data_IF_732984890747
#
_entry.id   IF_732984890747
#
_cell.length_a   1.000
_cell.length_b   1.000
_cell.length_c   1.000
_cell.angle_alpha   90.00
_cell.angle_beta   90.00
_cell.angle_gamma   90.00
#
_symmetry.space_group_name_H-M   'P 1'
#
loop_
_entity.id
_entity.type
_entity.pdbx_description
1 polymer ?
#
# COMPACT_ATOMS: atom_id res chain seq x y z
N UNK A 1 8.34 -12.06 -15.76
CA UNK A 1 7.74 -11.57 -14.40
C UNK A 1 6.41 -10.61 -14.91
N UNK A 2 5.58 -11.46 -14.11
CA UNK A 2 4.02 -10.75 -13.58
C UNK A 2 4.43 -9.66 -12.40
N UNK A 3 3.99 -8.20 -12.57
CA UNK A 3 3.67 -7.52 -11.52
C UNK A 3 2.41 -6.85 -11.17
N UNK A 4 1.84 -7.24 -10.07
CA UNK A 4 0.64 -6.75 -9.95
C UNK A 4 0.36 -5.43 -8.75
N UNK A 5 -0.05 -4.45 -8.52
CA UNK A 5 -0.20 -3.40 -7.91
C UNK A 5 -1.39 -3.11 -7.57
N UNK A 6 -1.65 -2.92 -6.53
CA UNK A 6 -2.74 -2.62 -5.68
C UNK A 6 -3.20 -1.37 -5.05
N UNK A 7 -3.86 -0.32 -5.59
CA UNK A 7 -3.69 1.15 -5.26
C UNK A 7 -5.33 1.28 -4.62
N UNK A 8 -5.31 1.84 -3.72
CA UNK A 8 -6.93 2.20 -2.83
C UNK A 8 -7.53 3.16 -4.11
N UNK A 9 -6.70 4.86 -4.43
CA UNK A 9 -7.29 5.74 -4.78
C UNK A 9 -6.86 5.76 -6.33
N UNK A 10 -8.10 6.65 -7.32
CA UNK A 10 -7.41 6.60 -8.34
C UNK A 10 -6.41 7.91 -8.79
N UNK A 11 -6.58 8.68 -7.71
CA UNK A 11 -5.53 9.53 -7.83
C UNK A 11 -4.18 9.38 -7.47
N UNK A 12 -3.79 8.27 -6.66
CA UNK A 12 -2.79 7.67 -6.37
C UNK A 12 -2.10 6.90 -7.79
N UNK A 13 -2.96 6.53 -8.74
CA UNK A 13 -2.63 5.58 -9.53
C UNK A 13 -3.08 6.46 -11.34
N UNK A 14 -3.41 7.69 -10.93
CA UNK A 14 -3.68 8.17 -12.29
C UNK A 14 -1.66 8.42 -12.86
N UNK A 15 -1.36 9.41 -12.17
CA UNK A 15 0.28 9.30 -12.67
C UNK A 15 1.11 8.42 -12.89
N UNK A 16 0.78 7.30 -12.36
CA UNK A 16 1.87 6.35 -13.08
C UNK A 16 0.75 5.48 -14.15
N UNK A 17 -0.13 5.09 -14.39
CA UNK A 17 -1.27 4.76 -15.44
C UNK A 17 -0.79 5.32 -16.03
N UNK A 18 -0.87 7.15 -16.35
CA UNK A 18 -0.29 7.88 -17.54
C UNK A 18 0.87 7.57 -18.22
N UNK A 19 2.18 7.36 -17.45
CA UNK A 19 2.91 7.35 -17.74
C UNK A 19 3.90 6.12 -18.21
N UNK A 20 3.04 5.08 -17.90
CA UNK A 20 3.58 3.70 -18.77
C UNK A 20 2.28 3.73 -19.93
N UNK A 21 1.35 4.32 -20.16
CA UNK A 21 0.23 4.28 -21.44
C UNK A 21 -0.57 2.77 -21.32
N UNK A 22 -0.92 2.90 -19.80
CA UNK A 22 -1.64 1.33 -19.29
C UNK A 22 -3.27 1.33 -20.29
N UNK A 23 -3.58 0.03 -20.46
CA UNK A 23 -5.12 -0.12 -21.09
C UNK A 23 -5.64 -0.52 -20.18
N UNK A 24 -7.23 0.15 -19.99
CA UNK A 24 -8.01 -0.34 -18.88
C UNK A 24 -8.71 -1.35 -19.73
N UNK A 25 -8.48 -2.61 -19.00
CA UNK A 25 -9.44 -4.19 -18.93
C UNK A 25 -10.87 -3.93 -18.50
N UNK A 26 -11.93 -3.79 -19.26
CA UNK A 26 -13.27 -3.41 -18.60
C UNK A 26 -13.99 -4.46 -18.72
N UNK A 27 -14.34 -4.30 -17.47
CA UNK A 27 -15.37 -5.23 -16.55
C UNK A 27 -14.45 -6.91 -16.64
N UNK A 28 -13.59 -6.56 -16.26
CA UNK A 28 -12.22 -7.44 -16.03
C UNK A 28 -12.76 -8.47 -14.56
N UNK A 29 -12.92 -7.83 -13.76
CA UNK A 29 -13.39 -8.33 -12.40
C UNK A 29 -14.97 -8.07 -12.24
N UNK A 30 -15.93 -8.28 -13.29
CA UNK A 30 -16.90 -8.28 -12.78
C UNK A 30 -17.90 -9.22 -12.59
N UNK A 31 -18.44 -9.00 -11.09
CA UNK A 31 -19.46 -7.80 -10.70
C UNK A 31 -18.68 -6.94 -9.87
N UNK A 32 -17.42 -7.26 -9.48
CA UNK A 32 -16.37 -6.43 -8.45
C UNK A 32 -16.36 -5.10 -8.97
N UNK A 33 -16.34 -3.82 -8.18
CA UNK A 33 -15.95 -2.72 -9.00
C UNK A 33 -14.99 -2.21 -9.36
N UNK A 34 -13.69 -3.55 -8.86
CA UNK A 34 -12.30 -3.40 -9.05
C UNK A 34 -12.02 -2.68 -10.41
N UNK A 35 -11.03 -2.31 -10.84
CA UNK A 35 -10.79 -1.98 -12.44
C UNK A 35 -9.55 -2.12 -12.64
N UNK A 36 -8.88 -2.91 -13.12
CA UNK A 36 -7.89 -3.67 -14.13
C UNK A 36 -7.27 -2.40 -15.42
N UNK A 37 -5.88 -2.28 -14.91
CA UNK A 37 -5.01 -1.27 -16.09
C UNK A 37 -3.91 -2.45 -16.48
N UNK A 38 -3.54 -2.39 -17.72
CA UNK A 38 -2.71 -3.93 -18.35
C UNK A 38 -1.75 -3.20 -19.19
N UNK A 39 -0.15 -3.59 -18.88
CA UNK A 39 0.62 -3.23 -20.01
C UNK A 39 1.56 -4.20 -20.31
N UNK A 40 2.09 -4.59 -20.84
CA UNK A 40 3.20 -5.79 -21.42
C UNK A 40 4.65 -5.05 -21.65
N UNK A 41 5.43 -5.21 -20.92
CA UNK A 41 6.95 -4.44 -21.21
C UNK A 41 7.67 -5.60 -21.04
N UNK A 42 8.48 -5.87 -22.44
CA UNK A 42 8.97 -6.70 -23.06
C UNK A 42 8.27 -8.73 -22.72
N UNK A 43 9.27 -8.87 -22.33
CA UNK A 43 8.59 -10.61 -21.54
C UNK A 43 7.92 -10.59 -20.11
N UNK A 44 7.26 -9.29 -19.90
CA UNK A 44 7.25 -8.93 -18.56
C UNK A 44 5.29 -8.51 -18.78
N UNK A 45 4.73 -9.07 -17.71
CA UNK A 45 3.37 -8.25 -17.36
C UNK A 45 3.04 -7.37 -16.30
N UNK A 46 3.03 -5.83 -16.64
CA UNK A 46 2.48 -4.94 -15.54
C UNK A 46 0.90 -4.67 -15.39
N UNK A 47 0.63 -5.00 -14.22
CA UNK A 47 -1.00 -4.86 -13.93
C UNK A 47 -1.18 -3.87 -12.81
N UNK A 48 -1.99 -2.53 -12.64
CA UNK A 48 -2.13 -1.89 -11.91
C UNK A 48 -3.69 -2.43 -11.54
N UNK A 49 -4.24 -2.75 -10.67
CA UNK A 49 -5.46 -3.13 -9.59
C UNK A 49 -6.05 -1.91 -8.71
N UNK A 50 -7.26 -1.02 -9.25
CA UNK A 50 -7.99 -0.12 -8.38
C UNK A 50 -8.59 -1.03 -7.52
N UNK A 51 -9.25 -0.67 -6.54
CA UNK A 51 -10.02 -1.47 -5.46
C UNK A 51 -11.34 -0.81 -5.99
N UNK A 52 -11.47 0.34 -6.86
CA UNK A 52 -12.95 0.41 -7.26
C UNK A 52 -13.34 1.96 -6.88
N UNK A 53 -14.72 2.15 -6.98
CA UNK A 53 -15.82 3.47 -6.90
C UNK A 53 -16.82 2.81 -6.20
N UNK A 54 -17.74 3.40 -5.80
CA UNK A 54 -18.68 3.16 -5.09
C UNK A 54 -19.15 4.47 -4.95
N UNK A 55 -20.77 4.78 -4.84
CA UNK A 55 -21.23 5.70 -4.81
C UNK A 55 -20.37 7.55 -5.36
N UNK A 56 -19.62 7.36 -6.21
CA UNK A 56 -18.40 8.53 -6.94
C UNK A 56 -17.50 8.42 -5.97
N UNK A 57 -16.84 7.50 -5.03
CA UNK A 57 -15.79 8.25 -4.17
C UNK A 57 -15.19 6.41 -4.77
N UNK A 58 -13.50 6.86 -4.04
CA UNK A 58 -13.18 5.22 -4.93
C UNK A 58 -13.14 4.49 -3.15
N UNK A 59 -12.76 3.31 -3.27
CA UNK A 59 -13.31 2.30 -2.19
C UNK A 59 -11.61 2.23 -1.62
N UNK A 60 -12.05 2.86 -0.10
CA UNK A 60 -10.61 2.80 0.63
C UNK A 60 -10.88 1.95 1.71
N UNK A 61 -9.81 1.40 2.43
CA UNK A 61 -9.40 0.31 3.61
C UNK A 61 -9.15 -1.06 3.43
N UNK A 62 -9.72 -1.65 4.74
CA UNK A 62 -9.08 -3.09 4.37
C UNK A 62 -10.00 -4.04 3.57
N UNK A 63 -11.42 -4.07 3.40
CA UNK A 63 -12.46 -4.40 2.97
C UNK A 63 -11.62 -4.44 1.90
N UNK A 64 -11.65 -3.46 1.16
CA UNK A 64 -11.58 -3.27 -0.45
C UNK A 64 -10.24 -3.40 -0.98
N UNK A 65 -9.31 -3.28 -0.20
CA UNK A 65 -8.29 -3.90 -0.68
C UNK A 65 -7.58 -5.83 -0.51
N UNK A 66 -8.47 -6.39 0.28
CA UNK A 66 -8.28 -7.31 0.35
C UNK A 66 -9.23 -8.02 -0.65
N UNK A 67 -10.68 -7.62 -0.61
CA UNK A 67 -11.26 -8.07 -2.15
C UNK A 67 -10.10 -7.88 -3.30
N UNK A 68 -9.78 -6.73 -3.73
CA UNK A 68 -9.11 -6.58 -5.19
C UNK A 68 -7.71 -7.47 -5.15
N UNK A 69 -7.07 -7.19 -4.01
CA UNK A 69 -6.11 -8.48 -3.94
C UNK A 69 -6.04 -9.67 -4.31
N UNK A 70 -7.27 -10.71 -3.68
CA UNK A 70 -8.06 -11.99 -3.64
C UNK A 70 -8.68 -12.00 -5.09
N UNK A 71 -9.28 -11.10 -5.78
CA UNK A 71 -9.27 -11.15 -7.12
C UNK A 71 -8.23 -11.29 -8.19
N UNK A 72 -7.26 -10.03 -8.13
CA UNK A 72 -5.95 -10.08 -8.37
C UNK A 72 -5.47 -11.38 -8.86
N UNK A 73 -5.14 -11.81 -7.51
CA UNK A 73 -4.14 -13.06 -7.43
C UNK A 73 -4.50 -14.72 -8.21
N UNK A 74 -6.34 -14.58 -7.88
CA UNK A 74 -7.01 -15.58 -8.27
C UNK A 74 -6.86 -15.63 -9.93
N UNK A 75 -6.86 -14.01 -10.61
CA UNK A 75 -7.26 -13.82 -12.36
C UNK A 75 -6.24 -13.59 -12.84
N UNK A 76 -5.18 -13.18 -12.10
CA UNK A 76 -3.60 -12.66 -13.01
C UNK A 76 -2.93 -13.67 -12.38
N UNK A 77 -2.89 -14.18 -11.20
CA UNK A 77 -1.56 -15.02 -10.80
C UNK A 77 -0.35 -14.57 -11.10
N UNK A 78 -0.38 -13.22 -10.17
CA UNK A 78 1.18 -12.70 -10.30
C UNK A 78 2.12 -13.21 -9.81
N UNK A 79 3.59 -12.93 -10.24
CA UNK A 79 4.54 -13.33 -9.39
C UNK A 79 4.86 -12.54 -7.82
N UNK A 80 4.65 -11.37 -8.16
CA UNK A 80 4.41 -10.01 -7.27
C UNK A 80 3.62 -9.42 -6.90
N UNK A 81 3.33 -9.19 -5.89
CA UNK A 81 2.21 -8.42 -5.48
C UNK A 81 2.93 -6.74 -5.05
N UNK A 82 2.41 -5.79 -5.50
CA UNK A 82 2.85 -4.47 -4.90
C UNK A 82 1.31 -3.88 -4.30
N UNK A 83 1.64 -3.41 -2.96
CA UNK A 83 0.58 -2.22 -1.85
C UNK A 83 1.06 -0.85 -2.63
N UNK A 84 1.17 -0.01 -3.42
CA UNK A 84 1.34 1.36 -3.59
C UNK A 84 0.31 2.20 -3.41
N UNK A 85 0.66 3.47 -2.24
CA UNK A 85 -0.55 4.07 -2.36
C UNK A 85 0.04 5.34 -0.92
N UNK A 86 -0.48 6.42 -0.48
CA UNK A 86 0.07 7.36 0.17
C UNK A 86 -0.48 6.54 1.84
N UNK A 87 0.20 7.47 2.35
CA UNK A 87 0.30 7.34 4.31
C UNK A 87 0.59 8.55 5.42
N UNK A 88 0.39 8.83 6.00
CA UNK A 88 0.53 9.47 7.48
C UNK A 88 2.04 8.78 7.83
N UNK A 89 2.79 9.57 8.52
CA UNK A 89 4.11 9.11 9.24
C UNK A 89 4.44 9.84 10.16
N UNK A 90 5.32 9.51 11.48
CA UNK A 90 5.69 10.48 12.26
C UNK A 90 7.08 11.46 12.05
N UNK A 91 6.88 12.59 12.25
CA UNK A 91 7.61 13.93 12.27
C UNK A 91 8.74 13.35 13.47
N UNK A 92 8.45 13.05 14.29
CA UNK A 92 9.56 12.73 15.42
C UNK A 92 9.93 11.53 14.83
N UNK A 93 9.88 10.59 14.29
CA UNK A 93 11.06 9.60 13.21
C UNK A 93 11.62 10.11 12.40
N UNK A 94 11.59 11.13 12.21
CA UNK A 94 12.72 11.77 10.60
C UNK A 94 11.73 11.90 9.91
N UNK A 95 10.19 11.70 9.16
CA UNK A 95 9.54 11.60 8.16
C UNK A 95 9.15 13.14 8.01
N UNK A 96 9.15 13.65 6.37
CA UNK A 96 8.44 14.63 6.03
C UNK A 96 7.84 14.31 4.90
N UNK A 97 6.81 15.15 4.83
CA UNK A 97 5.77 15.01 3.35
C UNK A 97 6.05 14.94 1.98
N UNK A 98 6.11 13.81 1.73
CA UNK A 98 6.21 13.62 0.23
C UNK A 98 7.44 12.60 0.44
N UNK A 99 8.29 12.06 1.76
CA UNK A 99 8.80 11.12 1.73
C UNK A 99 8.70 10.15 1.22
N UNK A 100 9.27 8.83 0.44
CA UNK A 100 9.13 7.94 -0.31
C UNK A 100 9.54 6.54 0.68
N UNK A 101 8.60 5.51 1.12
CA UNK A 101 9.07 4.84 1.69
C UNK A 101 9.30 3.20 1.29
N UNK A 102 9.86 2.53 1.73
CA UNK A 102 9.20 0.70 1.06
C UNK A 102 8.94 0.71 2.65
N UNK A 103 8.14 -0.38 2.47
CA UNK A 103 7.63 -0.94 3.55
C UNK A 103 8.76 -2.60 4.15
N UNK A 104 8.78 -2.63 5.35
CA UNK A 104 10.40 -3.60 5.69
C UNK A 104 9.34 -4.25 6.42
N UNK A 105 8.40 -4.31 7.29
CA UNK A 105 6.93 -5.13 8.01
C UNK A 105 5.62 -4.36 8.11
N UNK A 106 4.94 -5.50 8.33
CA UNK A 106 3.87 -4.87 7.88
C UNK A 106 3.05 -5.39 9.34
N UNK A 107 1.65 -4.41 9.97
CA UNK A 107 0.64 -5.13 11.08
C UNK A 107 -0.61 -4.27 10.87
N UNK A 108 -1.80 -4.71 11.71
CA UNK A 108 -2.76 -3.86 11.91
C UNK A 108 -2.54 -3.33 13.29
N UNK A 109 -3.37 -1.69 13.70
CA UNK A 109 -3.17 -0.79 14.83
C UNK A 109 -4.32 -1.15 15.35
N UNK A 110 -5.32 -1.46 14.41
CA UNK A 110 -6.81 -1.17 14.85
C UNK A 110 -7.61 -2.27 15.36
N UNK A 111 -6.90 -3.62 15.00
CA UNK A 111 -7.70 -4.83 15.51
C UNK A 111 -7.37 -5.32 16.89
N UNK A 112 -8.40 -5.31 17.49
CA UNK A 112 -8.23 -5.46 18.72
C UNK A 112 -9.20 -6.95 19.49
N UNK A 113 -8.34 -8.08 19.92
CA UNK A 113 -8.77 -9.13 20.31
C UNK A 113 -8.38 -9.51 21.31
N UNK A 114 -9.30 -9.34 22.30
CA UNK A 114 -8.64 -9.69 23.36
C UNK A 114 -8.77 -11.13 24.02
N UNK A 115 -7.20 -11.48 24.71
CA UNK A 115 -7.73 -13.01 24.62
C UNK A 115 -6.28 -13.40 25.08
N UNK A 116 -5.98 -14.65 24.79
CA UNK A 116 -4.32 -15.06 25.20
C UNK A 116 -3.85 -14.63 24.21
N UNK A 117 -1.77 -14.91 24.01
CA UNK A 117 -1.25 -14.32 23.35
C UNK A 117 -0.98 -14.76 22.02
N UNK A 118 -1.77 -15.87 21.50
CA UNK A 118 -2.50 -16.13 20.21
C UNK A 118 -3.02 -15.48 19.48
N UNK A 119 -4.18 -15.39 20.24
CA UNK A 119 -5.35 -13.96 19.36
C UNK A 119 -4.60 -12.92 19.47
N UNK A 120 -3.77 -11.87 20.68
CA UNK A 120 -3.50 -11.23 20.60
C UNK A 120 -2.11 -10.94 18.82
N UNK A 121 -1.13 -11.77 19.11
CA UNK A 121 -0.51 -12.36 17.71
C UNK A 121 -1.82 -11.93 16.26
N UNK A 122 -2.32 -12.91 16.49
CA UNK A 122 -3.21 -13.06 15.34
C UNK A 122 -3.94 -11.17 14.98
N UNK A 123 -4.39 -10.85 16.20
CA UNK A 123 -5.08 -9.68 15.34
C UNK A 123 -3.61 -8.52 14.94
N UNK A 124 -2.68 -8.59 15.78
CA UNK A 124 -1.53 -7.62 14.91
C UNK A 124 -1.12 -8.07 13.74
N UNK A 125 -0.99 -9.25 13.50
CA UNK A 125 -0.87 -9.85 11.51
C UNK A 125 -0.02 -9.94 11.65
N UNK A 126 1.44 -9.36 11.83
CA UNK A 126 3.15 -9.17 11.01
C UNK A 126 3.36 -10.03 10.09
N UNK A 127 2.66 -10.22 9.33
CA UNK A 127 2.84 -10.50 7.75
C UNK A 127 4.22 -10.66 7.25
N UNK A 128 4.63 -11.66 6.33
CA UNK A 128 5.80 -11.49 5.81
C UNK A 128 6.23 -10.47 4.33
N UNK A 129 6.80 -9.67 4.47
CA UNK A 129 7.02 -8.84 3.25
C UNK A 129 8.02 -9.43 2.38
N UNK A 130 8.21 -8.32 1.01
CA UNK A 130 9.46 -9.12 -0.23
C UNK A 130 10.77 -9.01 0.95
N UNK A 131 10.92 -10.19 0.78
CA UNK A 131 12.77 -10.75 1.42
C UNK A 131 13.91 -9.50 1.09
N UNK A 132 13.49 -8.95 -0.25
CA UNK A 132 14.71 -8.26 -1.16
C UNK A 132 14.47 -6.83 -0.58
N UNK A 133 13.32 -6.42 0.25
CA UNK A 133 13.06 -4.92 0.57
C UNK A 133 14.39 -4.11 1.07
N UNK A 134 15.09 -4.23 1.92
CA UNK A 134 16.07 -3.52 2.39
C UNK A 134 17.43 -3.58 1.34
N UNK A 135 17.78 -4.34 0.25
CA UNK A 135 18.71 -4.32 -0.61
C UNK A 135 18.11 -3.45 -2.20
N UNK A 136 16.75 -3.29 -2.26
CA UNK A 136 16.06 -2.90 -2.90
C UNK A 136 16.23 -1.21 -2.13
N UNK A 137 15.84 -0.91 -1.31
CA UNK A 137 15.75 0.37 -0.36
C UNK A 137 17.04 1.24 -0.81
N UNK A 138 18.12 0.54 -0.44
CA UNK A 138 19.46 0.64 -0.67
C UNK A 138 20.22 1.02 -2.09
N UNK A 139 19.33 0.34 -3.21
CA UNK A 139 19.93 0.83 -4.40
C UNK A 139 19.22 1.99 -4.86
N UNK A 140 17.74 2.15 -5.02
CA UNK A 140 17.00 3.04 -4.82
C UNK A 140 17.27 4.58 -4.19
N UNK A 141 17.69 4.65 -2.65
CA UNK A 141 17.77 5.67 -1.77
C UNK A 141 16.46 5.95 -1.43
N UNK A 142 15.47 4.97 -1.15
CA UNK A 142 14.37 4.83 -0.36
C UNK A 142 14.43 4.60 0.93
N UNK A 143 13.42 5.52 1.55
CA UNK A 143 13.52 5.24 2.98
C UNK A 143 13.24 3.77 3.20
N UNK A 144 13.08 2.98 4.86
CA UNK A 144 12.77 2.17 5.38
C UNK A 144 11.81 2.25 6.50
N UNK A 145 10.44 1.81 6.47
CA UNK A 145 9.38 1.62 7.63
C UNK A 145 8.13 0.61 7.57
N UNK A 146 7.71 0.69 9.07
CA UNK A 146 7.10 -0.49 9.23
C UNK A 146 5.91 0.07 9.03
N UNK A 147 5.15 -0.36 7.83
CA UNK A 147 3.51 0.13 7.98
C UNK A 147 2.55 -0.70 8.83
N UNK A 148 1.80 0.28 9.54
CA UNK A 148 0.44 -0.09 10.30
C UNK A 148 -0.82 0.06 9.53
N UNK A 149 -1.31 -0.40 9.67
CA UNK A 149 -2.87 -0.48 8.69
C UNK A 149 -4.23 -0.17 10.23
N UNK A 150 -4.96 0.53 9.76
CA UNK A 150 -6.43 0.63 10.38
C UNK A 150 -7.25 1.26 9.41
N UNK A 151 -8.51 0.93 9.42
CA UNK A 151 -9.42 1.30 8.83
C UNK A 151 -10.02 2.60 8.78
N UNK A 152 -9.52 3.69 9.65
CA UNK A 152 -10.03 4.95 9.81
C UNK A 152 -8.49 5.85 9.16
N UNK A 153 -9.18 6.62 8.85
CA UNK A 153 -7.94 8.32 8.67
C UNK A 153 -7.34 8.85 9.44
N UNK A 154 -8.61 9.47 10.23
CA UNK A 154 -8.12 9.94 11.81
C UNK A 154 -7.20 8.65 12.20
N UNK A 155 -6.97 9.04 13.85
CA UNK A 155 -5.81 8.25 14.71
C UNK A 155 -6.25 8.67 16.10
N UNK A 156 -6.81 7.80 16.71
CA UNK A 156 -7.35 7.40 18.38
C UNK A 156 -6.01 7.42 18.96
N UNK A 157 -6.29 7.94 20.11
CA UNK A 157 -4.94 7.73 21.55
C UNK A 157 -4.38 6.04 21.30
N UNK A 158 -5.50 5.02 20.75
CA UNK A 158 -5.59 3.91 21.31
C UNK A 158 -4.54 3.19 20.57
N UNK A 159 -5.06 3.38 19.16
CA UNK A 159 -4.32 3.48 17.74
C UNK A 159 -2.74 3.52 17.64
N UNK A 160 -2.43 5.07 18.84
CA UNK A 160 -1.21 5.50 18.74
C UNK A 160 -0.52 4.45 19.61
N UNK A 161 -1.33 4.24 20.39
CA UNK A 161 -0.29 3.38 21.51
C UNK A 161 0.12 2.15 21.21
N UNK A 162 -0.65 1.79 19.88
CA UNK A 162 -0.38 0.23 20.09
C UNK A 162 0.44 0.20 18.78
N UNK A 163 0.51 1.46 17.77
CA UNK A 163 1.43 2.04 16.56
C UNK A 163 2.84 2.34 17.53
N UNK A 164 3.44 2.80 18.66
CA UNK A 164 4.02 3.14 18.82
C UNK A 164 4.97 1.74 19.84
N UNK A 165 4.15 1.05 20.92
CA UNK A 165 4.15 -0.12 21.10
C UNK A 165 4.61 -0.89 20.07
N UNK A 166 4.85 -1.36 18.84
CA UNK A 166 5.55 -2.28 18.21
C UNK A 166 6.24 -1.64 17.17
N UNK A 167 6.56 -0.35 17.41
CA UNK A 167 7.50 0.54 16.36
C UNK A 167 6.94 0.42 14.84
N UNK A 168 5.22 1.32 15.18
CA UNK A 168 4.64 1.54 13.63
C UNK A 168 5.45 2.83 13.00
N UNK A 169 5.87 3.51 11.81
CA UNK A 169 6.54 4.55 11.73
C UNK A 169 5.42 4.86 10.28
N UNK A 170 4.14 3.96 9.57
CA UNK A 170 3.64 4.40 8.36
C UNK A 170 2.20 4.03 8.62
N UNK A 171 1.59 5.24 8.65
CA UNK A 171 -0.30 4.86 8.98
C UNK A 171 -0.71 4.56 7.73
N UNK A 172 -1.41 3.55 6.92
CA UNK A 172 -2.23 3.56 6.37
C UNK A 172 -3.75 2.95 6.29
N UNK A 173 -3.83 2.51 4.88
CA UNK A 173 -5.77 2.16 5.47
C UNK A 173 -5.88 0.75 4.58
N UNK A 174 -4.46 -0.31 3.92
CA UNK A 174 -4.69 -1.20 3.40
C UNK A 174 -3.74 -2.43 3.28
N UNK A 175 -2.45 -1.48 3.77
CA UNK A 175 -1.34 -2.42 3.66
C UNK A 175 -1.45 -3.62 4.19
N UNK A 176 -1.38 -3.77 5.48
CA UNK A 176 -1.55 -5.36 6.01
C UNK A 176 -2.96 -6.40 5.49
N UNK A 177 -4.05 -5.66 5.58
CA UNK A 177 -4.96 -6.24 4.81
C UNK A 177 -4.28 -6.58 3.26
N UNK A 178 -3.89 -6.21 2.46
CA UNK A 178 -3.16 -6.56 1.18
C UNK A 178 -2.41 -7.85 2.02
N UNK A 179 -0.97 -7.63 2.67
CA UNK A 179 -0.16 -8.83 3.26
C UNK A 179 -0.91 -9.56 3.82
N UNK A 180 -1.95 -9.65 4.63
CA UNK A 180 -2.69 -10.75 4.81
C UNK A 180 -3.27 -11.76 3.53
N UNK A 181 -3.94 -11.24 2.85
CA UNK A 181 -4.18 -11.90 1.05
C UNK A 181 -3.13 -12.86 0.58
N UNK A 182 -2.00 -12.05 0.25
CA UNK A 182 -0.67 -12.29 -0.09
C UNK A 182 -0.04 -13.67 1.41
N UNK A 183 -0.31 -13.32 2.11
CA UNK A 183 0.32 -14.35 2.80
C UNK A 183 -0.62 -15.58 3.15
N UNK A 184 -1.75 -15.82 2.56
CA UNK A 184 -2.95 -17.19 2.66
C UNK A 184 -2.57 -17.39 0.82
N UNK A 185 -1.63 -16.83 0.09
CA UNK A 185 -1.73 -17.42 -1.19
C UNK A 185 0.01 -17.70 -1.72
N UNK A 186 0.77 -17.46 -0.24
CA UNK A 186 2.07 -17.63 -0.48
C UNK A 186 2.80 -16.60 -1.28
N UNK A 187 2.28 -15.54 -1.19
CA UNK A 187 2.70 -14.41 -2.46
C UNK A 187 3.54 -13.37 -2.00
N UNK A 188 4.64 -13.10 -2.20
CA UNK A 188 5.53 -11.70 -2.19
C UNK A 188 4.77 -10.51 -1.97
N UNK A 189 5.01 -10.07 -1.42
CA UNK A 189 4.04 -8.69 -1.53
C UNK A 189 4.97 -7.27 -0.88
N UNK A 190 5.61 -6.33 -1.81
CA UNK A 190 6.37 -5.18 -1.36
C UNK A 190 5.53 -4.15 -1.27
N UNK A 191 5.31 -2.94 -0.45
CA UNK A 191 5.08 -1.72 -0.07
C UNK A 191 6.11 -0.17 -0.11
N UNK A 192 4.85 0.31 -1.30
CA UNK A 192 5.97 1.40 -1.24
C UNK A 192 4.39 2.91 -1.20
N UNK A 193 5.32 3.52 -0.07
CA UNK A 193 4.36 3.96 0.39
C UNK A 193 4.79 6.17 0.80
N UNK A 194 4.08 7.11 0.09
CA UNK A 194 4.84 8.46 -0.27
C UNK A 194 3.98 9.30 0.98
N UNK A 195 4.41 9.90 1.61
CA UNK A 195 3.55 10.55 2.97
C UNK A 195 3.02 12.13 2.82
N UNK A 196 1.49 11.86 3.12
CA UNK A 196 0.76 13.08 2.79
C UNK A 196 0.86 13.71 4.05
N UNK A 197 1.03 13.02 5.24
CA UNK A 197 0.27 13.85 6.26
C UNK A 197 1.54 13.44 7.71
N UNK A 198 1.46 14.50 8.57
CA UNK A 198 2.22 13.77 9.67
C UNK A 198 1.15 13.58 11.07
N UNK A 199 1.14 12.32 11.24
CA UNK A 199 0.27 11.66 12.75
C UNK A 199 0.28 12.86 13.93
N UNK A 200 1.84 13.34 13.91
CA UNK A 200 2.24 14.15 15.11
C UNK A 200 2.57 15.67 14.79
N UNK A 201 2.03 16.29 14.07
CA UNK A 201 2.34 17.53 13.30
C UNK A 201 1.33 18.45 14.39
N UNK A 202 0.47 17.75 14.88
CA UNK A 202 -0.96 18.34 15.51
C UNK A 202 -1.48 19.34 14.74
N UNK A 203 -1.52 19.09 12.96
CA UNK A 203 -2.71 19.22 12.15
C UNK A 203 -3.73 18.51 11.73
N UNK A 204 -4.95 18.97 11.33
CA UNK A 204 -5.98 18.14 11.07
C UNK A 204 -5.62 17.21 10.24
N UNK A 205 -6.07 15.45 10.00
CA UNK A 205 -5.07 15.20 9.48
C UNK A 205 -5.96 14.88 7.89
N UNK A 206 -7.24 15.47 7.57
CA UNK A 206 -7.94 15.54 6.40
C UNK A 206 -7.41 16.73 5.94
N UNK A 207 -7.07 17.78 6.15
CA UNK A 207 -6.58 18.72 5.65
C UNK A 207 -5.34 18.60 5.63
N UNK A 208 -4.49 18.05 6.00
CA UNK A 208 -3.01 17.93 5.48
C UNK A 208 -2.95 17.15 4.30
N UNK A 209 -3.44 15.54 4.54
CA UNK A 209 -3.82 14.59 3.37
C UNK A 209 -3.99 15.48 2.10
N UNK A 210 -4.90 16.06 2.19
CA UNK A 210 -5.80 16.67 1.09
C UNK A 210 -5.12 17.47 0.49
N UNK A 211 -4.24 18.97 1.33
CA UNK A 211 -2.78 19.77 0.84
C UNK A 211 -1.79 18.91 0.15
N UNK A 212 -1.59 18.03 0.46
CA UNK A 212 -0.31 17.25 0.32
C UNK A 212 -0.22 16.07 -0.89
N UNK A 213 -1.66 15.64 -1.06
CA UNK A 213 -1.76 14.57 -2.18
C UNK A 213 -1.33 14.59 -3.41
N UNK A 214 -1.28 15.50 -3.98
CA UNK A 214 -0.92 15.46 -5.32
C UNK A 214 0.56 15.62 -5.38
N UNK A 215 1.27 16.30 -4.38
CA UNK A 215 3.24 16.15 -4.26
C UNK A 215 3.51 14.79 -4.59
N UNK A 216 2.30 14.03 -2.86
CA UNK A 216 2.99 12.41 -2.52
C UNK A 216 2.72 12.00 -3.85
N UNK A 217 1.51 11.65 -4.27
CA UNK A 217 1.56 11.24 -5.64
C UNK A 217 2.57 11.33 -6.71
N UNK A 218 2.28 12.40 -6.82
CA UNK A 218 3.80 12.45 -7.53
C UNK A 218 5.34 11.62 -7.54
N UNK A 219 5.85 12.15 -6.27
CA UNK A 219 6.79 10.79 -5.87
C UNK A 219 6.53 10.25 -5.85
N UNK A 220 5.51 9.27 -5.65
CA UNK A 220 4.92 8.14 -5.45
C UNK A 220 5.02 7.42 -6.46
N UNK A 221 4.80 7.93 -7.54
CA UNK A 221 5.04 7.87 -9.33
C UNK A 221 6.55 7.43 -9.81
N UNK A 222 7.33 8.37 -9.28
CA UNK A 222 8.57 8.46 -9.70
C UNK A 222 9.74 7.07 -9.27
N UNK A 223 8.95 7.15 -7.78
CA UNK A 223 9.34 5.60 -6.84
C UNK A 223 8.63 4.02 -7.54
N UNK A 224 7.59 4.65 -7.88
CA UNK A 224 7.03 3.32 -8.60
C UNK A 224 8.14 2.67 -10.04
N UNK A 225 8.30 3.86 -10.71
CA UNK A 225 9.18 3.30 -11.77
C UNK A 225 10.26 3.07 -11.38
N UNK A 226 10.93 3.69 -10.25
CA UNK A 226 12.10 2.67 -9.92
C UNK A 226 12.03 1.21 -9.40
N UNK A 227 10.96 1.14 -8.98
CA UNK A 227 10.73 -0.19 -8.40
C UNK A 227 10.78 -1.29 -9.63
N UNK A 228 9.98 -0.76 -10.73
CA UNK A 228 9.17 -1.60 -11.59
C UNK A 228 10.75 -2.01 -12.05
N UNK A 229 11.82 -0.86 -12.52
CA UNK A 229 12.60 -1.33 -13.62
C UNK A 229 13.55 -2.19 -12.74
N UNK A 230 13.40 -2.02 -11.64
CA UNK A 230 14.62 -2.56 -10.73
C UNK A 230 14.30 -4.04 -10.70
N UNK A 231 12.57 -4.98 -10.48
CA UNK A 231 12.05 -5.51 -10.41
C UNK A 231 12.16 -6.31 -11.67
N UNK A 232 12.46 -5.73 -13.12
CA UNK A 232 12.23 -6.03 -14.36
C UNK A 232 13.88 -6.44 -15.12
N UNK A 233 14.95 -5.79 -13.87
CA UNK A 233 16.29 -6.07 -14.10
C UNK A 233 16.63 -6.99 -13.21
N UNK A 234 15.99 -7.79 -12.27
CA UNK A 234 16.51 -8.87 -11.51
C UNK A 234 15.63 -10.25 -12.07
#
# INVERSE_FOLDING_TARGET
>A
MTICYIVAMQAEAQPFIDHYGVEEQKDFFAPLPCKLYTKKIGNSVLHIVLNGQQHGSDLVGCEAASVATLAAIQRLAPDIIVNSGTCGAFKSDGADIADVYLGNAVMFHDRRVPGDDEWGTQALGNYPVYNKVEEMASALGLKLGKVTTGSSLDMQPCDLEIIKANGGQLKDMEGAAVAFVCSLFRKPVLFVKSVTDLCDSGAETYEEFSRNLSKACETLRVANIKVIDLLLSA
#
